data_IF_523190340344
#
_entry.id   IF_523190340344
#
_cell.length_a   1.000
_cell.length_b   1.000
_cell.length_c   1.000
_cell.angle_alpha   90.00
_cell.angle_beta   90.00
_cell.angle_gamma   90.00
#
_symmetry.space_group_name_H-M   'P 1'
#
loop_
_entity.id
_entity.type
_entity.pdbx_description
1 polymer ?
#
# COMPACT_ATOMS: atom_id res chain seq x y z
N UNK A 1 26.51 -9.90 0.60
CA UNK A 1 25.19 -10.41 0.42
C UNK A 1 24.64 -10.48 1.65
N UNK A 2 23.59 -10.12 2.25
CA UNK A 2 22.49 -10.41 2.61
C UNK A 2 21.39 -11.21 2.48
N UNK A 3 21.43 -12.22 2.49
CA UNK A 3 20.56 -13.55 2.01
C UNK A 3 19.92 -14.09 4.23
N UNK A 4 18.98 -12.79 4.19
CA UNK A 4 18.30 -12.99 5.44
C UNK A 4 17.02 -13.45 4.98
N UNK A 5 16.60 -14.87 5.41
CA UNK A 5 14.99 -14.65 4.97
C UNK A 5 14.41 -13.93 6.29
N UNK A 6 14.11 -13.09 6.36
CA UNK A 6 13.72 -11.85 7.85
C UNK A 6 12.22 -12.77 7.89
N UNK A 7 12.41 -13.27 9.32
CA UNK A 7 10.72 -14.22 9.60
C UNK A 7 9.51 -12.47 10.06
N UNK A 8 8.79 -13.19 9.30
CA UNK A 8 7.90 -11.80 9.59
C UNK A 8 7.13 -12.15 10.74
N UNK A 9 7.23 -11.78 11.99
CA UNK A 9 6.46 -12.10 13.04
C UNK A 9 4.63 -12.47 12.83
N UNK A 10 4.14 -13.46 12.84
CA UNK A 10 3.13 -13.26 13.53
C UNK A 10 2.09 -13.03 14.46
N UNK A 11 2.53 -12.78 15.31
CA UNK A 11 1.49 -12.29 16.86
C UNK A 11 1.53 -10.84 16.43
N UNK A 12 1.38 -10.33 17.74
CA UNK A 12 0.27 -9.00 17.97
C UNK A 12 0.73 -8.63 18.87
N UNK A 13 2.04 -8.38 19.11
CA UNK A 13 2.91 -7.53 20.08
C UNK A 13 3.37 -6.58 19.75
N UNK A 14 3.49 -5.77 20.60
CA UNK A 14 3.78 -4.24 19.83
C UNK A 14 5.48 -4.29 19.48
N UNK A 15 5.98 -5.58 19.97
CA UNK A 15 7.33 -5.49 19.39
C UNK A 15 7.22 -6.15 17.77
N UNK A 16 6.03 -7.08 17.75
CA UNK A 16 5.49 -7.72 16.27
C UNK A 16 5.85 -6.88 15.00
N UNK A 17 4.77 -6.31 15.67
CA UNK A 17 4.01 -4.52 14.92
C UNK A 17 5.57 -3.95 14.66
N UNK A 18 6.32 -3.31 15.46
CA UNK A 18 7.34 -2.62 15.09
C UNK A 18 8.82 -3.37 14.14
N UNK A 19 8.57 -4.89 14.16
CA UNK A 19 9.19 -5.44 13.67
C UNK A 19 8.51 -5.76 11.82
N UNK A 20 7.59 -5.85 11.58
CA UNK A 20 6.53 -5.91 10.69
C UNK A 20 6.64 -4.04 9.96
N UNK A 21 6.45 -3.26 10.52
CA UNK A 21 6.52 -2.28 10.29
C UNK A 21 8.01 -1.76 9.65
N UNK A 22 9.50 -2.01 10.17
CA UNK A 22 10.33 -1.65 9.78
C UNK A 22 10.62 -2.60 8.80
N UNK A 23 10.35 -4.05 8.41
CA UNK A 23 9.98 -4.83 7.30
C UNK A 23 9.18 -4.09 6.25
N UNK A 24 8.38 -3.63 6.14
CA UNK A 24 7.13 -3.45 5.19
C UNK A 24 8.54 -1.36 4.41
N UNK A 25 8.89 -1.05 5.29
CA UNK A 25 9.75 0.12 4.85
C UNK A 25 10.49 -0.30 3.97
N UNK A 26 11.86 -1.30 4.55
CA UNK A 26 12.74 -2.00 3.74
C UNK A 26 12.33 -2.32 2.76
N UNK A 27 11.31 -3.26 2.72
CA UNK A 27 10.83 -3.68 1.59
C UNK A 27 10.39 -2.46 0.50
N UNK A 28 9.60 -1.54 0.94
CA UNK A 28 8.96 -1.04 -0.07
C UNK A 28 10.05 0.79 -0.64
N UNK A 29 10.81 0.72 0.37
CA UNK A 29 11.80 2.04 0.34
C UNK A 29 12.50 2.04 -1.05
N UNK A 30 12.56 0.83 -1.92
CA UNK A 30 13.17 0.57 -3.27
C UNK A 30 11.99 1.22 -4.52
N UNK A 31 11.15 1.39 -3.97
CA UNK A 31 9.69 1.43 -4.89
C UNK A 31 9.80 3.34 -4.81
N UNK A 32 10.42 3.96 -3.62
CA UNK A 32 10.05 5.41 -3.75
C UNK A 32 10.46 6.72 -5.00
N UNK A 33 9.66 7.03 -5.25
CA UNK A 33 9.95 7.29 -6.86
C UNK A 33 9.70 6.60 -8.18
N UNK A 34 9.26 5.47 -8.19
CA UNK A 34 9.23 4.62 -9.12
C UNK A 34 7.88 4.54 -9.17
N UNK A 35 6.97 4.25 -10.64
CA UNK A 35 5.68 3.78 -10.57
C UNK A 35 5.47 2.68 -11.17
N UNK A 36 4.19 1.87 -10.75
CA UNK A 36 3.71 0.68 -10.97
C UNK A 36 2.46 0.73 -11.73
N UNK A 37 2.62 -0.12 -12.90
CA UNK A 37 1.43 0.10 -13.77
C UNK A 37 0.01 -0.67 -12.94
N UNK A 38 -1.00 -0.43 -13.06
CA UNK A 38 -2.54 -0.22 -12.28
C UNK A 38 -3.66 -0.62 -13.00
N UNK A 39 -3.73 -2.38 -13.14
CA UNK A 39 -5.28 -2.41 -13.18
C UNK A 39 -6.19 -1.67 -13.60
N UNK A 40 -6.41 -1.28 -12.68
CA UNK A 40 -8.09 -0.22 -12.08
C UNK A 40 -8.10 0.94 -12.99
N UNK A 41 -6.89 1.63 -13.37
CA UNK A 41 -6.59 2.35 -14.59
C UNK A 41 -6.20 2.21 -15.58
N UNK A 42 -6.25 0.60 -16.10
CA UNK A 42 -5.84 0.33 -17.53
C UNK A 42 -4.27 0.22 -17.76
N UNK A 43 -3.59 0.32 -16.74
CA UNK A 43 -2.61 0.31 -16.75
C UNK A 43 -1.63 2.02 -16.48
N UNK A 44 -2.90 2.82 -15.74
CA UNK A 44 -1.82 3.92 -15.93
C UNK A 44 -1.30 3.62 -14.47
N UNK A 45 0.30 4.53 -14.41
CA UNK A 45 0.81 4.41 -13.61
C UNK A 45 0.97 5.06 -12.10
N UNK A 46 1.38 4.46 -11.06
CA UNK A 46 0.89 4.78 -9.48
C UNK A 46 2.03 4.97 -8.85
N UNK A 47 2.43 6.37 -8.87
CA UNK A 47 3.88 6.43 -7.97
C UNK A 47 3.67 6.04 -6.88
N UNK A 48 5.04 5.70 -6.04
CA UNK A 48 5.66 5.59 -5.03
C UNK A 48 6.15 6.74 -4.12
N UNK A 49 5.61 7.31 -3.17
CA UNK A 49 6.33 8.17 -2.34
C UNK A 49 6.41 7.98 -0.80
N UNK A 50 7.17 8.49 0.11
CA UNK A 50 7.98 8.57 1.24
C UNK A 50 6.73 8.21 2.18
N UNK A 51 5.50 9.44 2.24
CA UNK A 51 4.44 9.43 3.14
C UNK A 51 3.51 8.21 2.66
N UNK A 52 3.46 7.62 1.44
CA UNK A 52 2.75 6.54 1.20
C UNK A 52 3.18 5.36 1.74
N UNK A 53 4.83 5.47 1.91
CA UNK A 53 5.08 4.13 2.05
C UNK A 53 5.23 3.93 4.04
N UNK A 54 5.10 5.43 4.63
CA UNK A 54 5.02 5.07 6.10
C UNK A 54 3.64 4.93 6.66
N UNK A 55 2.76 5.69 5.60
CA UNK A 55 1.15 5.58 5.77
C UNK A 55 0.91 3.81 5.78
N UNK A 56 1.33 2.98 4.62
CA UNK A 56 1.20 1.66 4.74
C UNK A 56 1.61 0.57 5.29
N UNK A 57 3.01 1.15 6.07
CA UNK A 57 3.89 0.81 7.30
C UNK A 57 3.04 0.82 8.20
N UNK A 58 2.56 2.00 8.48
CA UNK A 58 1.45 2.21 9.77
C UNK A 58 0.25 1.45 10.13
N UNK A 59 -0.15 0.92 8.37
CA UNK A 59 -1.81 0.45 9.21
C UNK A 59 -1.34 -0.83 8.60
N UNK A 60 -0.88 -1.52 7.76
CA UNK A 60 -0.62 -2.55 6.99
C UNK A 60 0.11 -3.97 8.01
N UNK A 61 1.40 -2.61 9.35
CA UNK A 61 2.08 -3.40 9.99
C UNK A 61 1.35 -4.35 11.27
N UNK A 62 -0.09 -3.66 11.44
CA UNK A 62 -1.20 -4.21 12.63
C UNK A 62 -1.37 -5.45 12.46
N UNK A 63 -1.42 -6.56 11.54
CA UNK A 63 -2.15 -7.41 11.21
C UNK A 63 -0.74 -8.05 10.19
N UNK A 64 -0.83 -9.15 10.61
CA UNK A 64 -0.13 -10.40 9.71
C UNK A 64 -0.19 -10.36 8.37
N UNK A 65 -1.71 -10.54 7.76
CA UNK A 65 -1.78 -10.43 6.45
C UNK A 65 -2.01 -9.38 5.57
N UNK A 66 -2.37 -8.17 6.65
CA UNK A 66 -1.89 -6.41 5.86
C UNK A 66 -0.79 -6.50 5.31
N UNK A 67 0.05 -7.07 6.46
CA UNK A 67 1.85 -7.41 6.59
C UNK A 67 2.12 -8.19 4.99
N UNK A 68 1.90 -9.38 4.55
CA UNK A 68 1.65 -9.83 3.59
C UNK A 68 1.39 -8.88 2.25
N UNK A 69 -0.16 -8.48 2.55
CA UNK A 69 -0.62 -7.70 1.39
C UNK A 69 0.55 -6.70 0.77
N UNK A 70 0.66 -5.59 2.14
CA UNK A 70 1.68 -4.59 1.64
C UNK A 70 3.38 -5.22 0.83
N UNK A 71 4.11 -6.49 1.12
CA UNK A 71 4.76 -6.89 0.18
C UNK A 71 4.58 -7.68 -1.09
N UNK A 72 3.38 -7.69 -1.31
CA UNK A 72 3.17 -7.62 -2.41
C UNK A 72 2.41 -6.66 -3.31
N UNK A 73 2.15 -5.47 -3.01
CA UNK A 73 1.62 -4.12 -3.12
C UNK A 73 1.89 -4.39 -5.03
N UNK A 74 2.63 -4.56 -5.42
CA UNK A 74 2.88 -4.24 -6.90
C UNK A 74 1.96 -5.18 -7.75
N UNK A 75 2.31 -6.54 -7.34
CA UNK A 75 1.29 -7.63 -7.92
C UNK A 75 -0.35 -7.05 -7.65
N UNK A 76 -0.50 -6.24 -6.25
CA UNK A 76 -2.06 -6.44 -6.05
C UNK A 76 -2.47 -5.05 -6.68
N UNK A 77 -1.82 -3.67 -7.35
CA UNK A 77 -2.05 -2.75 -7.87
C UNK A 77 -2.53 -3.10 -9.18
N UNK A 78 -1.24 -4.10 -9.98
CA UNK A 78 -1.39 -4.76 -11.05
C UNK A 78 -2.45 -5.58 -11.72
N UNK A 79 -3.15 -6.28 -10.48
CA UNK A 79 -4.69 -6.70 -10.86
C UNK A 79 -5.66 -6.18 -10.05
N UNK A 80 -5.56 -5.07 -9.75
CA UNK A 80 -6.51 -3.89 -8.91
C UNK A 80 -8.01 -3.86 -9.91
N UNK A 81 -9.14 -3.44 -8.99
CA UNK A 81 -10.21 -3.39 -9.68
C UNK A 81 -10.62 -1.78 -8.84
N UNK A 82 -11.58 -0.72 -9.58
CA UNK A 82 -11.74 0.12 -9.09
C UNK A 82 -12.56 0.12 -8.24
N UNK A 83 -13.36 0.20 -7.17
CA UNK A 83 -14.30 0.35 -6.18
C UNK A 83 -15.38 1.34 -5.94
N UNK A 84 -14.48 2.53 -5.16
CA UNK A 84 -15.17 3.61 -5.12
C UNK A 84 -13.82 4.71 -5.95
N UNK A 85 -14.49 6.27 -5.95
CA UNK A 85 -14.00 7.12 -6.16
C UNK A 85 -14.56 8.38 -4.95
N UNK A 86 -14.09 8.53 -4.09
CA UNK A 86 -14.53 10.13 -2.50
C UNK A 86 -13.27 10.79 -2.57
N UNK A 87 -13.63 12.09 -1.71
CA UNK A 87 -13.34 13.07 -1.79
C UNK A 87 -11.93 12.60 -0.25
N UNK A 88 -10.46 13.40 -0.35
CA UNK A 88 -9.56 13.39 0.44
C UNK A 88 -10.53 13.35 1.71
N UNK A 89 -10.75 12.91 2.85
CA UNK A 89 -11.42 12.48 3.59
C UNK A 89 -9.96 13.09 4.68
N UNK A 90 -9.08 13.14 4.80
CA UNK A 90 -8.09 13.09 6.17
C UNK A 90 -7.20 14.06 6.00
N UNK A 91 -6.29 14.88 7.24
CA UNK A 91 -5.70 15.76 6.77
C UNK A 91 -4.55 15.32 6.40
N UNK A 92 -3.61 13.97 6.65
CA UNK A 92 -2.89 12.94 5.61
C UNK A 92 -2.98 13.47 4.19
N UNK A 93 -4.36 13.13 3.28
CA UNK A 93 -4.72 12.82 1.97
C UNK A 93 -4.47 14.56 1.98
N UNK A 94 -5.05 15.15 2.37
CA UNK A 94 -5.22 16.83 1.83
C UNK A 94 -3.56 17.54 1.89
N UNK A 95 -2.77 17.04 2.98
CA UNK A 95 -1.20 17.80 2.65
C UNK A 95 -0.41 17.00 1.83
N UNK A 96 -0.99 15.72 1.60
CA UNK A 96 -0.55 14.89 -0.03
C UNK A 96 -1.18 16.16 -1.39
N UNK A 97 -2.03 16.94 -1.16
CA UNK A 97 -2.77 17.35 -2.81
C UNK A 97 -3.41 16.45 -3.31
N UNK A 98 -4.08 15.44 -2.72
CA UNK A 98 -4.93 14.97 -3.43
C UNK A 98 -6.07 15.76 -3.33
N UNK A 99 -6.73 15.19 -5.06
CA UNK A 99 -7.78 16.35 -5.69
C UNK A 99 -8.94 14.82 -5.20
N UNK A 100 -8.91 13.79 -5.34
CA UNK A 100 -9.61 12.28 -5.22
C UNK A 100 -8.76 11.65 -4.86
N UNK A 101 -10.13 10.12 -4.23
CA UNK A 101 -9.13 9.15 -3.47
C UNK A 101 -10.02 8.12 -4.04
N UNK A 102 -8.67 7.12 -4.44
CA UNK A 102 -10.23 5.93 -5.12
C UNK A 102 -9.58 4.79 -4.01
N UNK A 103 -10.57 3.79 -3.92
CA UNK A 103 -10.44 2.16 -3.11
C UNK A 103 -10.77 1.47 -4.20
N UNK A 104 -9.53 0.68 -4.12
CA UNK A 104 -9.31 -0.70 -5.17
C UNK A 104 -9.69 -1.96 -4.08
N UNK A 105 -9.92 -2.57 -5.06
CA UNK A 105 -10.19 -4.10 -4.70
C UNK A 105 -9.24 -4.91 -5.57
N UNK A 106 -8.39 -6.03 -5.10
CA UNK A 106 -7.29 -6.94 -5.57
C UNK A 106 -7.37 -7.84 -4.68
N UNK A 107 -7.28 -8.96 -5.27
CA UNK A 107 -7.28 -10.29 -4.66
C UNK A 107 -6.30 -11.05 -4.29
N UNK A 108 -5.44 -11.70 -3.55
CA UNK A 108 -3.70 -12.07 -3.37
C UNK A 108 -4.48 -13.70 -2.81
N UNK A 109 -3.95 -14.46 -3.42
CA UNK A 109 -3.60 -15.82 -3.14
C UNK A 109 -3.30 -16.21 -1.83
N UNK A 110 -4.24 -16.58 -0.77
CA UNK A 110 -3.63 -17.14 0.45
C UNK A 110 -3.77 -15.91 1.49
N UNK A 111 -4.25 -15.07 0.90
CA UNK A 111 -4.61 -13.87 1.83
C UNK A 111 -5.76 -12.79 1.96
N UNK A 112 -6.26 -13.11 0.52
CA UNK A 112 -8.02 -13.05 0.63
C UNK A 112 -8.06 -11.76 -0.41
N UNK A 113 -9.14 -11.06 -0.19
CA UNK A 113 -9.27 -9.24 -0.60
C UNK A 113 -8.60 -8.84 0.04
N UNK A 114 -8.28 -7.66 -0.37
CA UNK A 114 -7.16 -7.05 -0.39
C UNK A 114 -7.46 -5.37 -0.54
N UNK A 115 -7.75 -4.21 0.07
CA UNK A 115 -8.40 -2.42 -0.39
C UNK A 115 -7.02 -2.08 -0.55
N UNK A 116 -6.66 -1.41 -1.26
CA UNK A 116 -6.04 -0.23 -1.97
C UNK A 116 -6.56 1.02 -1.95
N UNK A 117 -5.56 1.83 -1.62
CA UNK A 117 -6.06 3.37 -1.35
C UNK A 117 -4.98 4.36 -2.43
N UNK A 118 -5.52 4.62 -3.25
CA UNK A 118 -4.24 5.49 -3.99
C UNK A 118 -4.79 6.98 -4.06
N UNK A 119 -4.16 7.85 -4.47
CA UNK A 119 -4.63 9.59 -4.35
C UNK A 119 -4.59 9.89 -5.89
N UNK A 120 -5.47 10.59 -6.48
CA UNK A 120 -5.40 11.30 -7.54
C UNK A 120 -4.95 13.19 -7.33
N UNK A 121 -4.00 13.64 -7.70
CA UNK A 121 -3.29 14.99 -8.04
C UNK A 121 -3.83 15.36 -9.06
N UNK A 122 -3.78 16.97 -9.16
CA UNK A 122 -4.22 18.12 -10.05
C UNK A 122 -3.93 17.32 -10.79
N UNK A 123 -2.65 16.79 -11.22
CA UNK A 123 -2.15 16.56 -12.92
C UNK A 123 -2.14 15.06 -13.26
N UNK A 124 -3.46 14.81 -12.55
CA UNK A 124 -3.90 13.29 -13.44
C UNK A 124 -2.64 12.07 -12.62
N UNK A 125 -1.75 12.77 -11.66
CA UNK A 125 -0.55 11.81 -11.09
C UNK A 125 -1.01 10.91 -10.13
N UNK A 126 -1.42 9.63 -9.98
CA UNK A 126 -2.01 8.60 -9.44
C UNK A 126 -0.61 8.36 -8.13
N UNK A 127 -0.93 8.28 -7.02
CA UNK A 127 0.40 8.12 -6.09
C UNK A 127 -0.42 7.24 -5.26
N UNK A 128 0.14 6.31 -5.18
CA UNK A 128 -0.32 5.29 -3.70
C UNK A 128 -0.11 5.72 -2.48
N UNK A 129 -1.36 5.51 -1.83
CA UNK A 129 -1.02 5.61 -0.67
C UNK A 129 -1.18 4.93 0.47
N UNK A 130 -1.87 3.87 0.57
CA UNK A 130 -2.28 2.51 1.20
C UNK A 130 -2.69 1.29 0.81
N UNK A 131 -2.13 0.24 1.59
CA UNK A 131 -2.39 -1.05 1.40
C UNK A 131 -2.98 -1.80 2.83
N UNK A 132 -4.18 -2.50 2.39
CA UNK A 132 -4.69 -4.00 3.88
C UNK A 132 -5.38 -4.42 3.33
N UNK A 133 -5.22 -5.79 3.96
CA UNK A 133 -6.22 -6.76 4.34
C UNK A 133 -7.12 -6.81 4.15
N UNK A 134 -8.72 -6.77 3.71
CA UNK A 134 -10.39 -6.32 3.70
C UNK A 134 -10.91 -7.17 5.13
N UNK A 135 -10.87 -7.16 6.41
CA UNK A 135 -11.76 -7.44 7.29
C UNK A 135 -12.95 -8.50 6.60
#
# INVERSE_FOLDING_TARGET
MPTSKTKIPTGDSKEDVYIRRAIIVERLYPLRGKSVPCGAFKGQQVKFEFASIDETATHAAKHYDSTLAALRVVDALKRSVLVKTDNPQSNKQKKMNFKKVHELSSYLKNIGEIKIIVGERSNTKIIHYCITKKE
#
